data_IF_398440597030
#
_entry.id   IF_398440597030
#
_cell.length_a   1.000
_cell.length_b   1.000
_cell.length_c   1.000
_cell.angle_alpha   90.00
_cell.angle_beta   90.00
_cell.angle_gamma   90.00
#
_symmetry.space_group_name_H-M   'P 1'
#
loop_
_entity.id
_entity.type
_entity.pdbx_description
1 polymer ?
#
# COMPACT_ATOMS: atom_id res chain seq x y z
N UNK A 1 -20.60 -12.60 15.65
CA UNK A 1 -19.89 -13.85 14.51
C UNK A 1 -20.03 -13.44 13.27
N UNK A 2 -21.00 -12.55 12.33
CA UNK A 2 -21.59 -11.12 11.49
C UNK A 2 -20.62 -10.84 11.27
N UNK A 3 -20.41 -9.28 12.58
CA UNK A 3 -19.99 -8.50 12.56
C UNK A 3 -18.23 -8.47 12.52
N UNK A 4 -17.84 -9.16 12.70
CA UNK A 4 -16.54 -9.34 12.88
C UNK A 4 -16.22 -10.05 11.25
N UNK A 5 -17.03 -10.62 11.04
CA UNK A 5 -16.23 -10.76 9.33
C UNK A 5 -16.50 -9.66 8.48
N UNK A 6 -17.30 -8.68 8.59
CA UNK A 6 -17.78 -7.58 8.04
C UNK A 6 -16.43 -7.11 7.82
N UNK A 7 -15.88 -6.61 9.30
CA UNK A 7 -15.02 -6.19 9.83
C UNK A 7 -13.66 -6.01 9.38
N UNK A 8 -13.43 -7.77 9.02
CA UNK A 8 -12.66 -8.19 8.79
C UNK A 8 -12.35 -8.02 6.12
N UNK A 9 -13.23 -8.03 6.09
CA UNK A 9 -13.74 -7.84 4.52
C UNK A 9 -13.96 -6.18 4.25
N UNK A 10 -13.68 -5.28 5.60
CA UNK A 10 -13.56 -3.61 5.54
C UNK A 10 -12.12 -3.59 5.24
N UNK A 11 -11.70 -4.24 6.45
CA UNK A 11 -10.21 -3.64 6.42
C UNK A 11 -9.25 -4.49 5.59
N UNK A 12 -9.49 -5.57 4.80
CA UNK A 12 -9.07 -6.57 3.59
C UNK A 12 -9.36 -5.52 2.19
N UNK A 13 -10.25 -4.99 2.21
CA UNK A 13 -10.60 -3.83 0.65
C UNK A 13 -9.91 -2.36 1.52
N UNK A 14 -9.86 -2.01 2.53
CA UNK A 14 -8.79 -0.91 2.74
C UNK A 14 -7.65 -1.08 2.69
N UNK A 15 -6.80 -2.34 2.97
CA UNK A 15 -5.90 -2.60 2.19
C UNK A 15 -5.24 -2.64 0.71
N UNK A 16 -6.36 -3.38 0.02
CA UNK A 16 -6.43 -3.70 -1.52
C UNK A 16 -6.72 -1.92 -2.20
N UNK A 17 -7.33 -1.03 -1.15
CA UNK A 17 -7.62 0.49 -1.81
C UNK A 17 -6.39 1.13 -1.94
N UNK A 18 -5.35 1.07 -0.78
CA UNK A 18 -3.88 1.87 -0.50
C UNK A 18 -3.46 1.10 -1.01
N UNK A 19 -3.26 -0.07 -1.88
CA UNK A 19 -2.10 -0.99 -2.57
C UNK A 19 -2.60 0.00 -4.34
N UNK A 20 -4.30 -0.39 -4.62
CA UNK A 20 -4.05 0.43 -6.07
C UNK A 20 -3.67 2.19 -6.15
N UNK A 21 -4.04 2.90 -4.85
CA UNK A 21 -3.56 4.32 -4.76
C UNK A 21 -2.05 4.04 -4.91
N UNK A 22 -1.35 3.07 -4.04
CA UNK A 22 -0.13 3.69 -3.79
C UNK A 22 0.76 3.35 -5.56
N UNK A 23 0.01 2.05 -6.28
CA UNK A 23 0.26 2.20 -7.56
C UNK A 23 0.14 3.07 -8.85
N UNK A 24 -1.00 4.00 -8.58
CA UNK A 24 -1.85 4.53 -9.00
C UNK A 24 -1.02 5.93 -9.31
N UNK A 25 0.23 6.43 -7.90
CA UNK A 25 0.74 7.56 -7.93
C UNK A 25 1.88 7.52 -8.59
N UNK A 26 2.46 5.77 -8.28
CA UNK A 26 3.71 5.01 -9.16
C UNK A 26 3.76 5.77 -10.39
N UNK A 27 2.57 4.85 -10.97
CA UNK A 27 2.20 5.77 -12.66
C UNK A 27 2.40 6.81 -12.69
N UNK A 28 1.75 7.82 -12.03
CA UNK A 28 1.41 9.10 -12.55
C UNK A 28 2.77 9.82 -12.53
N UNK A 29 3.90 9.89 -11.44
CA UNK A 29 5.08 9.97 -10.91
C UNK A 29 6.20 9.37 -12.31
N UNK A 30 5.93 8.12 -12.80
CA UNK A 30 6.82 7.72 -13.70
C UNK A 30 5.91 8.05 -15.21
N UNK A 31 5.31 9.00 -15.18
CA UNK A 31 4.71 9.24 -16.13
C UNK A 31 5.30 10.65 -16.68
N UNK A 32 5.22 11.17 -15.33
CA UNK A 32 5.50 12.97 -14.83
C UNK A 32 7.40 12.79 -15.07
N UNK A 33 7.88 11.41 -14.59
CA UNK A 33 9.66 11.57 -14.88
C UNK A 33 9.80 11.66 -16.74
N UNK A 34 8.93 10.91 -17.10
CA UNK A 34 9.20 11.09 -19.02
C UNK A 34 8.89 11.95 -19.47
N UNK A 35 8.19 12.30 -19.24
CA UNK A 35 7.89 14.05 -19.86
C UNK A 35 8.75 15.00 -19.06
N UNK A 36 9.38 14.80 -18.36
CA UNK A 36 10.51 15.77 -17.90
C UNK A 36 11.56 15.39 -18.32
N UNK A 37 12.40 14.14 -18.78
CA UNK A 37 13.44 13.26 -18.91
C UNK A 37 14.18 14.68 -19.44
N UNK A 38 13.31 14.98 -20.80
CA UNK A 38 13.69 15.74 -22.09
C UNK A 38 14.66 17.38 -21.75
N UNK A 39 13.23 18.20 -20.45
CA UNK A 39 13.73 19.29 -20.23
C UNK A 39 14.49 19.37 -18.69
N UNK A 40 14.69 18.65 -18.21
CA UNK A 40 15.54 18.34 -16.99
C UNK A 40 17.16 18.43 -17.71
N UNK A 41 17.50 17.71 -18.68
CA UNK A 41 18.65 18.14 -19.66
C UNK A 41 18.95 19.39 -20.25
N UNK A 42 18.05 20.52 -19.62
CA UNK A 42 18.35 22.19 -19.57
C UNK A 42 18.03 22.52 -18.81
N UNK A 43 18.10 22.24 -17.46
CA UNK A 43 17.84 23.00 -16.20
C UNK A 43 19.42 23.13 -15.94
N UNK A 44 19.29 24.33 -15.15
CA UNK A 44 20.37 24.41 -14.48
C UNK A 44 20.80 23.84 -13.27
N UNK A 45 22.07 23.43 -12.89
CA UNK A 45 22.59 22.67 -12.11
C UNK A 45 21.51 22.18 -10.72
N UNK A 46 21.23 23.75 -9.95
CA UNK A 46 20.36 23.76 -8.95
C UNK A 46 18.95 23.14 -9.23
N UNK A 47 18.15 23.51 -10.53
CA UNK A 47 17.21 23.12 -10.80
C UNK A 47 17.18 21.58 -11.00
N UNK A 48 18.32 21.05 -11.51
CA UNK A 48 18.24 19.48 -11.47
C UNK A 48 18.33 18.64 -9.98
N UNK A 49 19.18 19.44 -9.24
CA UNK A 49 19.78 18.71 -7.98
C UNK A 49 17.77 18.19 -7.50
N UNK A 50 17.23 19.84 -6.93
CA UNK A 50 15.83 19.77 -6.83
C UNK A 50 14.85 18.88 -7.07
N UNK A 51 14.99 18.64 -8.75
CA UNK A 51 14.36 17.72 -9.30
C UNK A 51 14.69 16.35 -8.57
N UNK A 52 16.07 15.86 -8.55
CA UNK A 52 16.19 14.66 -7.72
C UNK A 52 16.20 14.24 -6.72
N UNK A 53 15.88 15.19 -5.55
CA UNK A 53 15.60 15.59 -4.56
C UNK A 53 14.10 15.11 -4.35
N UNK A 54 13.67 15.90 -4.95
CA UNK A 54 11.42 15.56 -5.21
C UNK A 54 11.81 14.03 -5.52
N UNK A 55 12.20 13.98 -6.50
CA UNK A 55 11.99 12.26 -6.96
C UNK A 55 12.23 10.82 -6.38
N UNK A 56 12.94 11.11 -5.46
CA UNK A 56 14.01 10.42 -4.35
C UNK A 56 12.73 10.32 -2.98
N UNK A 57 12.61 11.45 -3.00
CA UNK A 57 11.22 11.67 -2.29
C UNK A 57 9.58 11.73 -2.52
N UNK A 58 9.53 11.24 -3.87
CA UNK A 58 7.87 10.35 -4.19
C UNK A 58 7.97 9.22 -4.34
N UNK A 59 9.44 8.31 -4.60
CA UNK A 59 9.49 6.95 -4.70
C UNK A 59 10.02 6.86 -3.43
N UNK A 60 10.36 6.96 -2.87
CA UNK A 60 10.50 6.64 -1.16
C UNK A 60 8.64 6.24 -0.34
N UNK A 61 8.09 7.58 -0.91
CA UNK A 61 6.87 7.79 -0.20
C UNK A 61 6.18 6.67 -0.99
N UNK A 62 5.99 6.53 -2.14
CA UNK A 62 4.89 5.20 -3.27
C UNK A 62 5.42 4.28 -2.56
N UNK A 63 6.58 4.03 -2.39
CA UNK A 63 7.65 2.59 -1.57
C UNK A 63 6.80 1.77 -0.19
N UNK A 64 6.84 3.43 1.02
CA UNK A 64 6.63 3.02 2.05
C UNK A 64 4.73 2.85 2.03
N UNK A 65 4.14 3.28 1.63
CA UNK A 65 2.39 3.07 1.20
C UNK A 65 2.38 1.37 0.49
N UNK A 66 3.33 1.42 -0.17
CA UNK A 66 3.21 -0.45 -0.84
C UNK A 66 3.59 -1.50 -0.04
N UNK A 67 4.30 -0.81 0.94
CA UNK A 67 4.35 -1.80 2.37
C UNK A 67 3.58 -1.52 3.59
N UNK A 68 2.79 -0.66 3.58
CA UNK A 68 2.07 -0.34 4.49
C UNK A 68 0.85 -1.33 4.40
N UNK A 69 0.36 -1.07 3.30
CA UNK A 69 -0.74 -1.96 2.60
C UNK A 69 -0.37 -3.19 2.69
N UNK A 70 0.27 -4.02 2.38
CA UNK A 70 0.99 -5.34 2.37
C UNK A 70 1.12 -5.54 4.10
N UNK A 71 1.82 -4.81 4.62
CA UNK A 71 1.71 -5.20 6.33
C UNK A 71 0.01 -5.50 6.65
N UNK A 72 -0.80 -4.33 6.68
CA UNK A 72 -2.16 -4.08 6.60
C UNK A 72 -2.86 -5.74 6.14
N UNK A 73 -3.05 -6.14 4.82
CA UNK A 73 -2.79 -7.25 4.37
C UNK A 73 -2.59 -8.31 5.22
N UNK A 74 -1.78 -8.76 5.26
CA UNK A 74 -0.89 -9.80 6.44
C UNK A 74 -1.49 -9.65 7.45
N UNK A 75 -1.93 -8.65 8.63
CA UNK A 75 -2.49 -8.37 9.78
C UNK A 75 -3.90 -8.63 9.45
N UNK A 76 -4.60 -8.53 8.39
CA UNK A 76 -5.87 -9.14 8.42
C UNK A 76 -5.83 -10.67 8.14
N UNK A 77 -5.26 -10.53 7.22
CA UNK A 77 -5.36 -12.57 7.10
C UNK A 77 -4.79 -13.58 8.16
N UNK A 78 -4.19 -12.89 9.33
CA UNK A 78 -3.36 -13.55 10.26
C UNK A 78 -4.67 -13.49 11.24
N UNK A 79 -5.43 -12.49 11.48
CA UNK A 79 -6.11 -12.12 12.06
C UNK A 79 -7.79 -13.14 12.15
N UNK A 80 -8.05 -12.92 11.10
CA UNK A 80 -8.93 -13.74 10.11
C UNK A 80 -8.83 -15.62 10.54
N UNK A 81 -7.74 -16.15 10.27
CA UNK A 81 -7.24 -17.57 10.60
C UNK A 81 -7.40 -17.57 12.31
N UNK A 82 -6.55 -16.93 12.98
CA UNK A 82 -6.74 -17.01 14.03
C UNK A 82 -8.09 -17.03 14.63
N UNK A 83 -8.81 -16.22 14.49
CA UNK A 83 -10.45 -16.13 14.51
C UNK A 83 -11.09 -17.55 14.08
N UNK A 84 -11.03 -18.07 12.98
CA UNK A 84 -11.23 -19.24 12.62
C UNK A 84 -11.14 -20.28 13.42
N UNK A 85 -9.84 -21.06 13.79
CA UNK A 85 -9.01 -21.60 14.49
C UNK A 85 -9.49 -21.26 16.32
N UNK A 86 -9.72 -20.39 16.55
CA UNK A 86 -10.55 -20.10 18.01
C UNK A 86 -11.88 -20.41 17.89
N UNK A 87 -12.75 -20.30 16.55
CA UNK A 87 -14.46 -20.85 16.55
C UNK A 87 -14.58 -22.24 16.22
N UNK A 88 -13.35 -22.81 15.67
CA UNK A 88 -13.43 -24.48 15.50
C UNK A 88 -13.42 -25.14 16.49
N UNK A 89 -12.07 -24.39 17.76
CA UNK A 89 -11.80 -24.91 19.15
C UNK A 89 -12.84 -24.55 20.25
N UNK A 90 -13.39 -23.98 19.85
CA UNK A 90 -15.01 -23.60 20.67
C UNK A 90 -15.76 -24.28 20.55
N UNK A 91 -16.29 -24.39 19.18
CA UNK A 91 -17.17 -25.25 18.46
C UNK A 91 -17.32 -26.91 18.99
N UNK A 92 -16.44 -27.38 18.80
CA UNK A 92 -15.93 -28.93 18.97
C UNK A 92 -15.48 -29.13 20.45
N UNK A 93 -16.06 -28.31 21.65
CA UNK A 93 -15.97 -28.31 22.87
C UNK A 93 -17.17 -28.00 23.24
N UNK A 94 -18.64 -27.89 22.13
CA UNK A 94 -19.75 -27.82 22.95
C UNK A 94 -20.61 -28.44 21.81
N UNK A 95 -19.72 -29.96 20.89
CA UNK A 95 -20.66 -30.51 20.24
C UNK A 95 -20.15 -31.92 21.25
#
# INVERSE_FOLDING_TARGET
MSEIKVDFAQLQQAADDLQKAASNIESELDQLESNLQKLVETWEGEAQAAYHDAQKQWDQSAKEMQETAAKMGMAVNTAAENFQAGEKKNAGRFA
#
